data_IF_359553972036
#
_entry.id   IF_359553972036
#
_cell.length_a   1.000
_cell.length_b   1.000
_cell.length_c   1.000
_cell.angle_alpha   90.00
_cell.angle_beta   90.00
_cell.angle_gamma   90.00
#
_symmetry.space_group_name_H-M   'P 1'
#
loop_
_entity.id
_entity.type
_entity.pdbx_description
1 polymer ?
#
# COMPACT_ATOMS: atom_id res chain seq x y z
N UNK A 1 17.64 -37.94 -16.58
CA UNK A 1 16.99 -37.98 -17.43
C UNK A 1 16.39 -36.22 -16.48
N UNK A 2 16.27 -35.45 -17.36
CA UNK A 2 16.11 -33.60 -16.39
C UNK A 2 14.71 -33.73 -15.45
N UNK A 3 14.60 -34.09 -14.24
CA UNK A 3 14.17 -33.45 -13.26
C UNK A 3 13.97 -31.31 -13.43
N UNK A 4 13.28 -31.20 -14.52
CA UNK A 4 12.64 -29.99 -14.32
C UNK A 4 12.75 -29.35 -13.39
N UNK A 5 14.12 -28.33 -12.77
CA UNK A 5 13.40 -27.49 -11.71
C UNK A 5 12.70 -26.46 -12.60
N UNK A 6 11.36 -26.12 -11.95
CA UNK A 6 10.13 -25.25 -12.01
C UNK A 6 11.13 -24.00 -11.07
N UNK A 7 11.92 -23.01 -11.47
CA UNK A 7 12.11 -22.18 -10.89
C UNK A 7 10.97 -21.37 -10.87
N UNK A 8 10.18 -21.77 -10.18
CA UNK A 8 9.15 -20.50 -9.15
C UNK A 8 10.47 -19.45 -8.99
N UNK A 9 10.66 -18.60 -9.98
CA UNK A 9 11.42 -17.42 -9.64
C UNK A 9 11.23 -16.37 -8.45
N UNK A 10 11.00 -17.26 -7.29
CA UNK A 10 10.42 -16.66 -6.12
C UNK A 10 11.17 -15.21 -5.79
N UNK A 11 10.66 -13.77 -6.14
CA UNK A 11 10.83 -12.76 -5.32
C UNK A 11 10.80 -12.41 -4.34
N UNK A 12 12.01 -12.09 -4.06
CA UNK A 12 12.74 -11.88 -2.63
C UNK A 12 11.52 -11.36 -1.82
N UNK A 13 11.40 -11.49 -0.76
CA UNK A 13 10.36 -10.41 0.00
C UNK A 13 11.18 -9.12 0.22
N UNK A 14 12.39 -8.76 -0.25
CA UNK A 14 12.82 -7.45 0.23
C UNK A 14 12.09 -6.90 -1.30
N UNK A 15 12.58 -7.64 -2.36
CA UNK A 15 12.05 -6.72 -3.82
C UNK A 15 10.93 -6.43 -3.54
N UNK A 16 10.11 -7.80 -2.89
CA UNK A 16 8.64 -7.25 -3.25
C UNK A 16 7.82 -5.76 -2.03
N UNK A 17 8.72 -5.93 -1.54
CA UNK A 17 8.83 -4.63 -0.21
C UNK A 17 8.81 -3.82 -1.28
N UNK A 18 9.95 -3.22 -1.70
CA UNK A 18 11.12 -2.33 -2.32
C UNK A 18 9.32 -1.90 -3.82
N UNK A 19 9.38 -2.78 -4.60
CA UNK A 19 8.21 -2.79 -5.61
C UNK A 19 6.96 -2.19 -5.26
N UNK A 20 6.41 -2.43 -3.71
CA UNK A 20 5.53 -2.45 -3.13
C UNK A 20 5.41 -0.82 -3.00
N UNK A 21 6.43 -0.16 -2.24
CA UNK A 21 6.50 0.96 -1.45
C UNK A 21 6.49 1.69 -2.92
N UNK A 22 7.35 1.55 -4.09
CA UNK A 22 7.37 2.33 -5.42
C UNK A 22 5.95 2.43 -5.85
N UNK A 23 5.21 1.73 -5.96
CA UNK A 23 3.88 1.38 -6.28
C UNK A 23 2.91 2.30 -5.82
N UNK A 24 2.73 2.37 -4.30
CA UNK A 24 2.06 3.33 -2.89
C UNK A 24 2.59 4.88 -3.36
N UNK A 25 3.73 5.15 -3.36
CA UNK A 25 4.57 6.80 -3.85
C UNK A 25 3.80 6.87 -5.41
N UNK A 26 3.63 5.94 -6.14
CA UNK A 26 3.00 6.33 -7.75
C UNK A 26 2.11 6.66 -7.54
N UNK A 27 0.83 5.94 -7.00
CA UNK A 27 -0.28 6.11 -6.99
C UNK A 27 -0.48 7.22 -6.30
N UNK A 28 0.13 7.44 -4.48
CA UNK A 28 -0.17 8.44 -3.95
C UNK A 28 0.02 9.81 -5.14
N UNK A 29 1.34 9.65 -6.11
CA UNK A 29 1.51 11.03 -6.88
C UNK A 29 0.70 11.25 -7.76
N UNK A 30 -0.18 10.74 -8.59
CA UNK A 30 -0.87 10.27 -9.49
C UNK A 30 -2.38 10.50 -8.84
N UNK A 31 -2.55 10.44 -8.33
CA UNK A 31 -4.00 10.18 -7.12
C UNK A 31 -4.85 11.60 -7.63
N UNK A 32 -6.37 10.86 -7.37
CA UNK A 32 -7.21 11.83 -8.01
C UNK A 32 -8.36 11.63 -6.90
N UNK A 33 -8.96 12.17 -6.12
CA UNK A 33 -9.56 12.02 -5.26
C UNK A 33 -11.08 12.22 -5.86
N UNK A 34 -12.14 11.47 -5.43
CA UNK A 34 -13.54 11.31 -5.82
C UNK A 34 -14.00 12.74 -6.02
N UNK A 35 -14.04 13.76 -4.95
CA UNK A 35 -14.21 15.28 -4.47
C UNK A 35 -12.58 15.73 -4.95
N UNK A 36 -12.72 16.68 -6.19
CA UNK A 36 -11.22 17.31 -6.57
C UNK A 36 -10.90 18.16 -5.30
N UNK A 37 -11.34 18.92 -4.25
CA UNK A 37 -10.89 19.69 -3.35
C UNK A 37 -10.00 18.78 -2.44
N UNK A 38 -10.45 17.25 -2.59
CA UNK A 38 -9.36 16.92 -1.33
C UNK A 38 -8.64 15.91 -1.86
N UNK A 39 -8.51 15.90 -3.25
CA UNK A 39 -7.02 15.32 -3.95
C UNK A 39 -5.58 15.81 -3.31
N UNK A 40 -5.39 17.04 -2.80
CA UNK A 40 -4.01 17.47 -2.40
C UNK A 40 -3.86 16.99 -0.94
N UNK A 41 -4.84 16.63 0.06
CA UNK A 41 -4.73 16.11 0.95
C UNK A 41 -4.35 14.78 0.64
N UNK A 42 -5.45 14.03 0.50
CA UNK A 42 -5.58 12.92 0.25
C UNK A 42 -4.00 12.12 -0.40
N UNK A 43 -4.03 12.68 -1.39
CA UNK A 43 -2.19 12.74 -1.67
C UNK A 43 -1.56 12.79 -0.68
N UNK A 44 -1.02 13.83 -0.03
CA UNK A 44 -0.63 13.72 0.98
C UNK A 44 -0.36 12.91 1.97
N UNK A 45 -1.63 12.80 2.70
CA UNK A 45 -1.86 11.37 3.32
C UNK A 45 -1.19 10.02 2.90
N UNK A 46 -1.98 9.72 1.37
CA UNK A 46 -1.51 8.56 1.40
C UNK A 46 0.40 8.70 1.16
N UNK A 47 1.01 9.55 0.71
CA UNK A 47 2.55 9.17 0.83
C UNK A 47 3.11 9.62 2.57
N UNK A 48 2.37 10.17 3.42
CA UNK A 48 3.00 10.36 4.64
C UNK A 48 2.54 8.69 4.99
N UNK A 49 1.25 8.18 5.51
CA UNK A 49 1.55 6.97 5.76
C UNK A 49 2.29 5.89 5.33
N UNK A 50 2.52 5.97 3.73
CA UNK A 50 3.27 4.97 3.59
C UNK A 50 5.32 5.13 3.99
N UNK A 51 5.29 6.71 3.84
CA UNK A 51 6.49 6.99 4.49
C UNK A 51 6.63 6.57 6.01
N UNK A 52 6.06 6.75 6.52
CA UNK A 52 5.99 6.37 7.92
C UNK A 52 5.79 4.86 8.29
N UNK A 53 4.81 3.94 7.68
CA UNK A 53 4.66 2.94 8.00
C UNK A 53 6.13 1.82 7.60
N UNK A 54 6.86 2.34 6.28
CA UNK A 54 7.65 1.70 6.00
C UNK A 54 8.79 1.90 6.56
N UNK A 55 8.61 3.39 7.16
CA UNK A 55 9.94 3.69 8.23
C UNK A 55 9.86 3.06 9.67
N UNK A 56 8.76 2.47 10.42
CA UNK A 56 8.32 2.08 11.70
C UNK A 56 8.79 0.26 11.15
N UNK A 57 8.73 -0.20 10.38
CA UNK A 57 9.11 -1.80 9.76
C UNK A 57 10.00 -2.00 9.46
N UNK A 58 11.27 -0.78 9.52
CA UNK A 58 12.31 -0.94 8.86
C UNK A 58 13.24 -1.70 8.98
N UNK A 59 13.46 -2.33 10.65
CA UNK A 59 13.90 -3.73 11.29
C UNK A 59 13.26 -4.55 11.07
N UNK A 60 11.97 -4.45 10.96
CA UNK A 60 11.40 -6.17 10.83
C UNK A 60 12.93 -7.45 9.79
N UNK A 61 12.77 -8.26 10.64
CA UNK A 61 13.18 -9.24 10.04
C UNK A 61 12.16 -10.93 9.86
N UNK A 62 11.39 -10.98 11.03
CA UNK A 62 10.51 -12.00 10.49
C UNK A 62 9.51 -12.24 9.50
N UNK A 63 10.14 -13.21 8.98
CA UNK A 63 9.26 -13.69 6.91
C UNK A 63 7.79 -13.03 7.14
N UNK A 64 7.36 -14.16 8.05
CA UNK A 64 5.90 -13.92 8.33
C UNK A 64 5.22 -12.87 8.64
N UNK A 65 5.67 -11.91 9.85
CA UNK A 65 5.42 -10.76 9.61
C UNK A 65 5.46 -9.66 8.41
N UNK A 66 6.64 -9.83 7.90
CA UNK A 66 6.98 -9.19 6.41
C UNK A 66 5.85 -9.59 5.43
N UNK A 67 5.48 -10.54 5.29
CA UNK A 67 4.25 -10.73 4.68
C UNK A 67 3.35 -11.24 5.10
N UNK A 68 3.15 -10.58 6.25
CA UNK A 68 1.87 -9.93 6.74
C UNK A 68 1.58 -8.27 6.26
N UNK A 69 2.83 -7.88 6.62
CA UNK A 69 2.78 -6.49 6.11
C UNK A 69 2.57 -5.66 4.38
N UNK A 70 3.41 -6.82 3.62
CA UNK A 70 3.08 -6.68 2.29
C UNK A 70 1.63 -7.04 1.93
N UNK A 71 0.86 -8.19 2.26
CA UNK A 71 -0.59 -8.47 2.28
C UNK A 71 -1.30 -7.85 2.15
N UNK A 72 -1.22 -7.05 3.53
CA UNK A 72 -2.20 -5.83 4.22
C UNK A 72 -2.23 -4.76 3.25
N UNK A 73 -0.64 -4.41 2.66
CA UNK A 73 -0.14 -3.13 2.23
C UNK A 73 -1.07 -3.24 0.94
N UNK A 74 -0.84 -4.24 0.12
CA UNK A 74 -1.76 -4.67 -1.25
C UNK A 74 -3.13 -4.63 -1.66
N UNK A 75 -3.82 -5.05 -0.18
CA UNK A 75 -5.35 -4.88 -0.15
C UNK A 75 -5.66 -3.44 0.14
N UNK A 76 -4.50 -2.52 0.49
CA UNK A 76 -5.24 -1.01 0.39
C UNK A 76 -4.56 -0.63 -0.92
N UNK A 77 -3.99 -0.83 -1.58
CA UNK A 77 -3.43 -0.32 -2.75
C UNK A 77 -4.64 -0.94 -3.59
N UNK A 78 -5.67 -1.90 -3.78
CA UNK A 78 -6.45 -2.54 -4.39
C UNK A 78 -7.75 -1.67 -3.95
N UNK A 79 -7.78 -1.09 -2.83
CA UNK A 79 -9.05 -0.91 -2.16
C UNK A 79 -8.96 0.73 -2.58
N UNK A 80 -7.86 1.33 -2.90
CA UNK A 80 -7.39 2.84 -3.27
C UNK A 80 -8.15 2.70 -4.84
N UNK A 81 -7.27 1.71 -5.76
CA UNK A 81 -8.02 1.75 -6.66
C UNK A 81 -8.72 1.60 -7.49
N UNK A 82 -9.76 0.64 -6.28
CA UNK A 82 -11.13 0.40 -7.11
C UNK A 82 -12.41 1.29 -6.47
N UNK A 83 -11.96 1.46 -4.90
CA UNK A 83 -13.21 2.27 -4.51
C UNK A 83 -12.89 4.02 -4.13
N UNK A 84 -11.73 3.92 -4.51
CA UNK A 84 -11.41 5.63 -4.15
C UNK A 84 -10.68 5.65 -2.86
N UNK A 85 -10.53 4.76 -2.21
CA UNK A 85 -10.28 5.19 -0.31
C UNK A 85 -9.41 4.77 -0.18
N UNK A 86 -8.33 5.57 -0.42
CA UNK A 86 -6.70 5.73 -0.54
C UNK A 86 -5.86 5.08 1.40
N UNK A 87 -7.09 5.72 2.65
CA UNK A 87 -6.43 5.01 3.63
C UNK A 87 -7.96 5.29 4.63
N UNK A 88 -7.49 4.55 5.75
CA UNK A 88 -8.81 4.62 6.53
C UNK A 88 -9.06 5.54 7.08
N UNK A 89 -10.66 5.87 6.48
CA UNK A 89 -11.18 7.43 7.23
C UNK A 89 -10.35 7.58 8.90
N UNK A 90 -9.87 9.00 8.52
CA UNK A 90 -9.73 9.77 9.95
C UNK A 90 -11.04 9.39 11.02
N UNK A 91 -11.08 9.31 12.17
CA UNK A 91 -12.18 9.04 12.95
C UNK A 91 -12.65 10.37 13.65
N UNK A 92 -11.77 11.62 13.44
CA UNK A 92 -12.31 12.60 13.79
C UNK A 92 -12.99 13.54 12.50
N UNK A 93 -13.15 12.41 10.78
CA UNK A 93 -14.42 13.46 9.89
C UNK A 93 -15.41 12.73 10.55
N UNK A 94 -16.85 13.83 10.95
CA UNK A 94 -18.41 13.17 10.87
C UNK A 94 -18.71 12.30 9.62
N UNK A 95 -19.18 10.98 10.16
CA UNK A 95 -19.78 10.30 9.72
C UNK A 95 -20.73 11.05 8.80
N UNK A 96 -20.07 10.38 7.33
CA UNK A 96 -21.13 11.37 6.40
C UNK A 96 -21.99 10.23 5.61
N UNK A 97 -23.29 10.78 6.16
CA UNK A 97 -24.22 9.86 5.64
C UNK A 97 -24.46 9.77 4.05
N UNK A 98 -23.89 8.99 3.61
CA UNK A 98 -24.10 8.87 2.12
C UNK A 98 -24.66 7.05 1.83
N UNK A 99 -25.22 6.99 1.39
CA UNK A 99 -26.02 5.62 1.59
C UNK A 99 -25.18 4.11 0.81
#
# INVERSE_FOLDING_TARGET
ERNGSILMNTVSQRTRVIQLYRQILKLGKNWKAKEEANTVVERQQILAEARETFREHKQESDPITIGKLIYRAEQRVVQAEHYGIPHARPEYLPPDTAF
#
